data_IF_016684534423
#
_entry.id   IF_016684534423
#
_cell.length_a   1.000
_cell.length_b   1.000
_cell.length_c   1.000
_cell.angle_alpha   90.00
_cell.angle_beta   90.00
_cell.angle_gamma   90.00
#
_symmetry.space_group_name_H-M   'P 1'
#
loop_
_entity.id
_entity.type
_entity.pdbx_description
1 polymer ?
#
# COMPACT_ATOMS: atom_id res chain seq x y z
N UNK A 1 -4.51 29.39 37.51
CA UNK A 1 -5.01 29.76 36.59
C UNK A 1 -5.83 30.72 36.58
N UNK A 2 -5.76 31.29 35.27
CA UNK A 2 -6.06 32.51 35.04
C UNK A 2 -7.89 32.63 34.93
N UNK A 3 -8.13 33.96 35.00
CA UNK A 3 -9.61 34.25 34.83
C UNK A 3 -9.83 33.62 33.15
N UNK A 4 -8.73 34.26 32.03
CA UNK A 4 -8.98 33.82 30.64
C UNK A 4 -9.40 32.34 30.59
N UNK A 5 -8.10 31.03 31.34
CA UNK A 5 -8.10 29.81 31.09
C UNK A 5 -9.70 29.36 31.91
N UNK A 6 -10.24 30.01 32.57
CA UNK A 6 -11.97 29.50 33.09
C UNK A 6 -12.77 29.75 32.52
N UNK A 7 -12.41 30.78 31.34
CA UNK A 7 -13.31 31.22 30.56
C UNK A 7 -13.28 30.32 29.22
N UNK A 8 -11.64 29.83 28.88
CA UNK A 8 -11.67 29.38 27.63
C UNK A 8 -12.44 27.83 28.22
N UNK A 9 -12.08 27.18 29.43
CA UNK A 9 -11.98 25.79 29.65
C UNK A 9 -13.73 25.65 29.87
N UNK A 10 -14.62 26.16 29.67
CA UNK A 10 -15.66 26.51 30.35
C UNK A 10 -16.25 26.81 28.94
N UNK A 11 -15.72 27.82 27.83
CA UNK A 11 -16.34 27.94 26.42
C UNK A 11 -16.05 26.24 25.79
N UNK A 12 -15.02 25.35 26.12
CA UNK A 12 -14.83 24.21 25.66
C UNK A 12 -15.79 23.14 26.06
N UNK A 13 -16.32 23.20 27.29
CA UNK A 13 -17.12 22.64 27.98
C UNK A 13 -18.17 22.32 27.45
N UNK A 14 -18.31 23.71 27.02
CA UNK A 14 -19.98 23.99 26.06
C UNK A 14 -20.08 23.74 24.61
N UNK A 15 -18.96 23.59 24.21
CA UNK A 15 -18.37 23.12 22.35
C UNK A 15 -18.70 21.63 22.71
N UNK A 16 -17.80 20.91 23.68
CA UNK A 16 -17.86 19.48 23.58
C UNK A 16 -19.63 19.41 24.06
N UNK A 17 -20.57 19.64 25.02
CA UNK A 17 -22.05 19.61 25.53
C UNK A 17 -22.60 19.55 23.95
N UNK A 18 -22.41 20.31 23.38
CA UNK A 18 -23.38 20.43 21.77
C UNK A 18 -22.76 19.67 21.21
N UNK A 19 -21.67 19.66 20.80
CA UNK A 19 -21.24 19.06 19.25
C UNK A 19 -20.47 17.44 19.67
N UNK A 20 -20.52 17.30 20.95
CA UNK A 20 -19.80 15.78 21.41
C UNK A 20 -18.88 15.83 22.03
N UNK A 21 -18.02 14.96 22.72
CA UNK A 21 -16.62 14.46 23.18
C UNK A 21 -15.72 14.64 21.87
N UNK A 22 -14.72 15.56 22.33
CA UNK A 22 -13.67 15.49 21.07
C UNK A 22 -13.84 16.49 19.43
N UNK A 23 -14.79 17.72 19.93
CA UNK A 23 -15.26 18.40 18.87
C UNK A 23 -14.16 19.56 18.99
N UNK A 24 -13.84 19.58 20.25
CA UNK A 24 -12.50 20.87 20.38
C UNK A 24 -11.76 20.06 21.70
N UNK A 25 -10.21 20.22 21.44
CA UNK A 25 -8.73 20.05 21.89
C UNK A 25 -8.00 21.06 22.28
N UNK A 26 -7.08 21.18 22.70
CA UNK A 26 -6.12 22.04 23.10
C UNK A 26 -4.99 20.71 22.66
N UNK A 27 -4.39 21.55 21.67
CA UNK A 27 -3.32 20.88 20.86
C UNK A 27 -1.69 21.08 21.96
N UNK A 28 -1.40 20.12 22.38
CA UNK A 28 -0.24 20.01 22.87
C UNK A 28 1.15 19.68 22.47
N UNK A 29 2.39 20.40 22.10
CA UNK A 29 3.15 19.75 21.73
C UNK A 29 3.75 18.43 22.59
N UNK A 30 3.82 17.28 21.08
CA UNK A 30 4.99 16.25 21.74
C UNK A 30 3.61 15.23 22.58
N UNK A 31 2.30 15.58 22.68
CA UNK A 31 1.87 14.82 23.38
C UNK A 31 1.52 13.86 22.09
N UNK A 32 1.31 11.87 21.79
CA UNK A 32 0.85 11.71 20.54
C UNK A 32 -0.19 12.06 20.10
N UNK A 33 -0.90 13.14 20.01
CA UNK A 33 -1.83 13.42 19.15
C UNK A 33 -2.84 12.18 18.71
N UNK A 34 -3.95 11.83 19.35
CA UNK A 34 -4.75 11.06 19.19
C UNK A 34 -5.22 10.91 17.48
N UNK A 35 -4.75 11.65 16.87
CA UNK A 35 -4.57 11.49 15.11
C UNK A 35 -3.29 11.11 14.65
N UNK A 36 -2.53 10.05 15.45
CA UNK A 36 -1.01 9.55 14.85
C UNK A 36 -2.09 8.79 13.75
N UNK A 37 -1.47 9.00 12.47
CA UNK A 37 -1.74 9.17 11.11
C UNK A 37 -1.12 7.09 11.20
N UNK A 38 -2.39 6.19 11.09
CA UNK A 38 -1.92 5.09 10.86
C UNK A 38 -2.17 5.18 9.50
N UNK A 39 -1.19 4.51 8.98
CA UNK A 39 -0.93 4.37 7.17
C UNK A 39 -0.79 2.95 6.68
N UNK A 40 -1.62 2.70 5.49
CA UNK A 40 -1.73 1.59 4.93
C UNK A 40 -0.48 1.31 3.72
N UNK A 41 0.44 0.68 3.90
CA UNK A 41 1.84 0.14 3.14
C UNK A 41 0.77 0.14 1.66
N UNK A 42 2.17 0.61 0.95
CA UNK A 42 1.93 0.63 -0.49
C UNK A 42 2.36 -0.55 -1.15
N UNK A 43 2.32 -1.95 -0.83
CA UNK A 43 3.48 -2.60 -1.14
C UNK A 43 4.63 -2.02 -1.91
N UNK A 44 5.11 -0.97 -2.05
CA UNK A 44 6.76 -0.46 -2.36
C UNK A 44 6.90 0.25 -1.23
N UNK A 45 8.44 -0.57 -0.41
CA UNK A 45 9.00 0.41 0.71
C UNK A 45 9.51 1.14 0.43
N UNK A 46 9.81 1.42 -1.41
CA UNK A 46 10.79 3.23 -1.60
C UNK A 46 9.31 4.14 -2.03
N UNK A 47 8.25 4.06 -1.74
CA UNK A 47 7.31 5.16 -1.82
C UNK A 47 6.99 4.92 -0.71
N UNK A 48 6.65 4.11 0.36
CA UNK A 48 6.28 4.12 2.30
C UNK A 48 7.29 4.91 2.63
N UNK A 49 8.51 5.14 2.13
CA UNK A 49 9.65 5.96 2.68
C UNK A 49 9.39 7.48 1.62
N UNK A 50 8.78 7.41 0.23
CA UNK A 50 8.69 8.81 -0.01
C UNK A 50 7.58 9.03 0.49
N UNK A 51 6.79 8.46 1.14
CA UNK A 51 5.14 9.12 1.93
C UNK A 51 5.48 9.97 3.11
N UNK A 52 6.54 8.83 3.82
CA UNK A 52 7.39 9.41 5.07
C UNK A 52 6.68 9.37 6.48
N UNK A 53 5.73 8.56 6.07
CA UNK A 53 4.56 7.79 7.09
C UNK A 53 4.14 6.46 6.94
N UNK A 54 5.06 5.83 6.14
CA UNK A 54 4.75 4.63 5.98
C UNK A 54 3.73 4.20 4.99
N UNK A 55 3.33 4.85 4.38
CA UNK A 55 2.29 4.26 3.18
C UNK A 55 1.22 5.24 3.07
N UNK A 56 -0.03 5.42 2.89
CA UNK A 56 -0.90 6.21 2.20
C UNK A 56 -1.78 6.22 3.76
N UNK A 57 -2.60 7.50 3.86
CA UNK A 57 -3.10 8.00 4.82
C UNK A 57 -4.27 7.32 5.03
N UNK A 58 -4.75 6.69 6.55
CA UNK A 58 -6.06 6.50 6.57
C UNK A 58 -7.03 7.38 7.01
N UNK A 59 -8.21 7.62 6.81
CA UNK A 59 -9.07 8.68 6.88
C UNK A 59 -8.76 9.80 6.15
N UNK A 60 -7.97 10.23 5.16
CA UNK A 60 -7.59 10.80 3.68
C UNK A 60 -8.33 10.76 2.55
N UNK A 61 -8.06 11.65 1.88
CA UNK A 61 -8.37 11.46 0.50
C UNK A 61 -6.64 11.16 -0.58
N UNK A 62 -6.35 10.56 -1.32
CA UNK A 62 -5.51 10.37 -2.18
C UNK A 62 -5.75 9.96 -3.51
N UNK A 63 -5.02 10.52 -4.08
CA UNK A 63 -5.25 11.11 -5.54
C UNK A 63 -3.95 10.61 -6.19
N UNK A 64 -4.18 9.29 -7.15
CA UNK A 64 -2.91 8.79 -7.93
C UNK A 64 -3.32 9.07 -9.53
N UNK A 65 -2.88 9.56 -10.27
CA UNK A 65 -2.51 10.42 -11.43
C UNK A 65 -1.41 10.02 -12.21
N UNK A 66 -1.82 10.38 -13.24
CA UNK A 66 -0.63 9.76 -14.47
C UNK A 66 -0.88 9.34 -15.69
N UNK A 67 -0.25 9.15 -17.13
CA UNK A 67 -0.25 8.75 -18.35
C UNK A 67 -1.02 6.85 -17.90
N UNK A 68 -1.62 6.78 -19.16
CA UNK A 68 -1.84 5.65 -19.81
C UNK A 68 -0.92 4.48 -19.18
N UNK A 69 -1.21 3.43 -18.64
CA UNK A 69 0.21 1.99 -18.77
C UNK A 69 1.01 2.77 -17.49
N UNK A 70 0.89 3.56 -16.49
CA UNK A 70 1.80 3.98 -16.04
C UNK A 70 1.72 3.12 -14.67
N UNK A 71 0.73 1.74 -14.64
CA UNK A 71 0.71 1.69 -12.94
C UNK A 71 0.14 1.84 -12.09
N UNK A 72 -1.10 2.98 -11.88
CA UNK A 72 -2.48 3.57 -11.35
C UNK A 72 -2.93 2.51 -10.67
N UNK A 73 -3.95 1.47 -11.83
CA UNK A 73 -4.80 0.58 -10.93
C UNK A 73 -3.76 -0.53 -10.55
N UNK A 74 -3.01 -0.58 -11.24
CA UNK A 74 -1.45 -1.74 -10.07
C UNK A 74 -1.03 -1.13 -8.61
N UNK A 75 -0.98 0.28 -8.58
CA UNK A 75 -0.64 0.57 -7.26
C UNK A 75 -1.81 0.72 -6.34
N UNK A 76 -2.82 1.20 -6.67
CA UNK A 76 -3.88 1.01 -6.13
C UNK A 76 -4.44 -0.78 -5.42
N UNK A 77 -4.07 -2.14 -6.74
CA UNK A 77 -4.45 -2.82 -6.17
C UNK A 77 -3.54 -3.20 -5.11
N UNK A 78 -1.93 -2.96 -5.17
CA UNK A 78 -0.92 -3.56 -3.83
C UNK A 78 -1.71 -2.78 -2.82
N UNK A 79 -2.10 -1.60 -2.66
CA UNK A 79 -2.74 -1.37 -1.65
C UNK A 79 -3.66 -1.84 -1.03
N UNK A 80 -4.78 -2.18 -1.60
CA UNK A 80 -5.93 -2.98 -1.18
C UNK A 80 -5.18 -3.96 -0.96
N UNK A 81 -4.72 -5.22 -1.55
CA UNK A 81 -3.56 -6.29 -1.16
C UNK A 81 -2.78 -6.25 0.39
N UNK A 82 -2.12 -5.16 0.76
CA UNK A 82 -1.90 -4.67 1.70
C UNK A 82 -3.00 -4.19 3.13
N UNK A 83 -3.96 -3.35 2.48
CA UNK A 83 -4.98 -3.31 3.60
C UNK A 83 -5.24 -4.64 3.98
N UNK A 84 -5.97 -5.64 3.37
CA UNK A 84 -6.95 -6.38 3.30
C UNK A 84 -5.63 -7.87 4.21
N UNK A 85 -4.66 -7.89 3.91
CA UNK A 85 -3.26 -8.81 5.03
C UNK A 85 -3.23 -8.12 6.37
N UNK A 86 -3.31 -6.24 6.38
CA UNK A 86 -3.61 -6.02 8.01
C UNK A 86 -5.23 -6.52 8.49
N UNK A 87 -5.90 -7.09 7.77
CA UNK A 87 -7.23 -7.88 8.16
C UNK A 87 -8.10 -6.97 7.83
N UNK A 88 -7.86 -6.11 7.07
CA UNK A 88 -9.19 -4.64 6.98
C UNK A 88 -9.88 -5.10 5.60
N UNK A 89 -10.94 -4.47 5.65
CA UNK A 89 -11.86 -4.67 4.42
C UNK A 89 -11.61 -3.19 3.54
N UNK A 90 -11.27 -4.22 1.85
CA UNK A 90 -11.68 -3.21 0.87
C UNK A 90 -12.65 -3.06 0.01
N UNK A 91 -13.03 -1.93 -1.10
CA UNK A 91 -13.52 -1.99 -2.01
C UNK A 91 -13.08 -1.31 -2.99
N UNK A 92 -13.52 -1.70 -4.38
CA UNK A 92 -13.51 -0.69 -5.77
C UNK A 92 -14.29 -0.54 -6.38
N UNK A 93 -15.12 1.21 -6.59
CA UNK A 93 -15.70 1.20 -7.09
C UNK A 93 -15.00 1.52 -8.67
N UNK A 94 -15.38 0.64 -10.08
CA UNK A 94 -14.36 0.33 -10.95
C UNK A 94 -15.51 1.32 -12.08
N UNK A 95 -15.29 2.27 -12.49
CA UNK A 95 -16.01 3.50 -13.56
C UNK A 95 -15.94 3.20 -14.76
N UNK A 96 -14.24 2.75 -14.58
CA UNK A 96 -13.50 2.44 -16.03
C UNK A 96 -14.08 1.10 -16.21
N UNK A 97 -14.54 0.41 -15.89
CA UNK A 97 -15.04 -1.33 -16.36
C UNK A 97 -14.13 -2.22 -16.30
N UNK A 98 -12.49 -1.80 -15.78
CA UNK A 98 -11.88 -2.57 -16.84
C UNK A 98 -11.03 -3.63 -15.49
N UNK A 99 -11.57 -3.39 -14.10
CA UNK A 99 -11.09 -4.21 -13.10
C UNK A 99 -10.49 -5.92 -14.08
N UNK A 100 -9.52 -6.48 -13.69
CA UNK A 100 -9.00 -8.25 -14.34
C UNK A 100 -8.95 -8.66 -12.61
N UNK A 101 -10.08 -9.30 -12.42
CA UNK A 101 -9.78 -10.34 -11.49
C UNK A 101 -8.74 -11.24 -10.93
N UNK A 102 -8.46 -11.80 -12.27
CA UNK A 102 -7.36 -12.42 -12.67
C UNK A 102 -5.47 -12.12 -11.98
N UNK A 103 -5.82 -10.62 -12.76
CA UNK A 103 -4.30 -9.77 -12.29
C UNK A 103 -4.96 -9.34 -11.12
N UNK A 104 -5.46 -9.07 -10.34
CA UNK A 104 -5.69 -8.31 -9.10
C UNK A 104 -5.27 -9.80 -8.42
N UNK A 105 -6.20 -10.33 -8.15
CA UNK A 105 -5.40 -12.19 -7.40
C UNK A 105 -4.18 -12.38 -7.44
N UNK A 106 -3.65 -12.52 -8.74
CA UNK A 106 -1.88 -12.38 -8.65
C UNK A 106 -1.21 -11.25 -7.77
N UNK A 107 -1.40 -10.28 -8.23
CA UNK A 107 -1.27 -9.18 -7.10
C UNK A 107 -1.48 -9.39 -5.49
N UNK A 108 -2.21 -10.76 -4.90
CA UNK A 108 -2.43 -10.67 -3.72
C UNK A 108 -3.66 -10.20 -3.26
N UNK A 109 -4.59 -9.84 -3.78
CA UNK A 109 -5.96 -9.25 -3.90
C UNK A 109 -6.98 -10.26 -2.99
N UNK A 110 -7.39 -10.56 -2.11
CA UNK A 110 -8.26 -11.46 -1.49
C UNK A 110 -9.78 -11.22 -2.11
N UNK A 111 -10.44 -11.74 -3.28
CA UNK A 111 -11.19 -11.41 -4.31
C UNK A 111 -12.42 -11.90 -3.84
N UNK A 112 -12.52 -12.57 -2.67
CA UNK A 112 -13.68 -13.60 -2.43
C UNK A 112 -14.13 -11.98 -1.01
N UNK A 113 -13.37 -11.49 -0.54
CA UNK A 113 -13.78 -10.11 0.31
C UNK A 113 -13.34 -8.87 -0.21
N UNK A 114 -13.38 -8.55 -1.91
CA UNK A 114 -13.33 -7.67 -2.31
C UNK A 114 -14.52 -7.23 -2.42
N UNK A 115 -15.28 -5.92 -1.67
CA UNK A 115 -16.39 -5.36 -2.90
C UNK A 115 -15.99 -4.78 -3.84
N UNK A 116 -16.89 -4.70 -4.81
CA UNK A 116 -16.18 -4.55 -6.47
C UNK A 116 -18.26 -3.68 -6.51
N UNK A 117 -17.97 -2.65 -7.22
CA UNK A 117 -19.46 -1.78 -7.57
C UNK A 117 -18.77 -0.85 -9.60
N UNK A 118 -19.33 -1.45 -9.97
CA UNK A 118 -19.53 -0.69 -11.50
C UNK A 118 -20.92 0.06 -11.75
N UNK A 119 -20.33 1.40 -11.43
CA UNK A 119 -21.64 2.16 -11.23
C UNK A 119 -21.93 2.94 -12.87
N UNK A 120 -23.54 2.77 -13.21
CA UNK A 120 -23.59 3.63 -14.47
C UNK A 120 -23.18 5.10 -14.90
N UNK A 121 -23.47 5.73 -13.61
CA UNK A 121 -22.89 7.33 -13.90
C UNK A 121 -22.50 7.50 -12.26
N UNK A 122 -21.78 8.65 -12.69
CA UNK A 122 -20.48 9.27 -11.96
C UNK A 122 -21.75 9.91 -10.62
N UNK A 123 -22.50 10.09 -10.77
CA UNK A 123 -23.86 10.19 -9.13
C UNK A 123 -23.78 9.02 -8.33
N UNK A 124 -24.04 8.11 -9.23
CA UNK A 124 -24.13 6.66 -8.32
C UNK A 124 -22.79 6.11 -7.67
N UNK A 125 -21.92 6.44 -8.60
CA UNK A 125 -20.14 5.84 -8.18
C UNK A 125 -20.29 6.53 -6.61
N UNK A 126 -20.16 7.60 -6.95
CA UNK A 126 -19.64 8.47 -5.55
C UNK A 126 -20.48 8.47 -4.41
N UNK A 127 -22.21 7.92 -4.69
CA UNK A 127 -22.94 7.57 -3.87
C UNK A 127 -22.65 6.07 -2.91
N UNK A 128 -22.14 5.41 -3.62
CA UNK A 128 -21.68 3.96 -3.49
C UNK A 128 -20.34 4.23 -2.55
N UNK A 129 -19.50 4.91 -3.19
CA UNK A 129 -18.17 5.23 -2.57
C UNK A 129 -18.78 6.32 -0.92
N UNK A 130 -19.58 7.24 -1.05
CA UNK A 130 -20.22 7.75 0.24
C UNK A 130 -20.80 6.84 1.54
N UNK A 131 -21.54 5.94 0.72
CA UNK A 131 -22.52 4.81 1.74
C UNK A 131 -21.53 3.73 2.39
N UNK A 132 -20.61 3.41 1.49
CA UNK A 132 -19.56 2.40 2.14
C UNK A 132 -18.16 3.33 3.24
N UNK A 133 -17.67 4.30 3.00
CA UNK A 133 -16.93 4.95 3.59
C UNK A 133 -17.97 5.47 4.93
N UNK A 134 -19.39 5.66 4.69
CA UNK A 134 -20.03 5.73 6.22
C UNK A 134 -20.30 4.90 7.14
N UNK A 135 -20.63 3.45 6.40
CA UNK A 135 -20.32 2.37 7.49
C UNK A 135 -19.23 1.89 8.25
N UNK A 136 -18.38 2.90 7.87
CA UNK A 136 -17.28 2.60 8.97
C UNK A 136 -16.91 1.58 9.06
N UNK A 137 -16.91 0.55 8.02
CA UNK A 137 -16.14 -0.78 8.44
C UNK A 137 -15.06 -0.82 7.07
N UNK A 138 -15.13 -0.02 6.11
CA UNK A 138 -14.04 -0.27 5.26
C UNK A 138 -12.64 0.52 5.48
N UNK A 139 -11.53 -0.06 5.48
CA UNK A 139 -10.46 0.51 5.58
C UNK A 139 -9.47 0.92 4.29
N UNK A 140 -10.20 0.68 3.24
CA UNK A 140 -9.77 1.07 1.61
C UNK A 140 -11.01 1.40 0.80
N UNK A 141 -10.93 2.53 -0.15
CA UNK A 141 -12.02 2.21 -0.88
C UNK A 141 -11.46 2.80 -2.02
N UNK A 142 -10.94 2.50 -3.26
CA UNK A 142 -10.48 2.66 -4.79
C UNK A 142 -11.36 3.66 -5.69
N UNK A 143 -11.68 4.40 -6.06
CA UNK A 143 -12.15 5.08 -7.38
C UNK A 143 -11.44 4.88 -8.33
N UNK A 144 -12.19 3.83 -9.61
CA UNK A 144 -11.01 4.34 -10.81
C UNK A 144 -11.98 3.84 -11.75
N UNK A 145 -12.36 5.42 -12.38
CA UNK A 145 -11.40 6.64 -12.38
C UNK A 145 -12.25 7.75 -12.59
N UNK A 146 -11.52 8.61 -11.93
CA UNK A 146 -12.40 10.18 -12.06
C UNK A 146 -13.11 10.72 -13.29
N UNK A 147 -12.09 9.92 -14.52
CA UNK A 147 -12.22 10.51 -15.86
C UNK A 147 -13.79 9.63 -16.56
N UNK A 148 -13.88 8.49 -15.63
CA UNK A 148 -15.38 7.96 -15.97
C UNK A 148 -15.77 8.36 -14.97
N UNK A 149 -16.07 8.96 -14.09
CA UNK A 149 -17.57 9.55 -13.54
C UNK A 149 -18.21 10.50 -14.08
N UNK A 150 -19.04 9.98 -15.52
CA UNK A 150 -19.62 10.99 -16.18
C UNK A 150 -20.95 11.32 -15.41
N UNK A 151 -21.11 12.21 -15.43
CA UNK A 151 -22.75 12.58 -14.95
C UNK A 151 -23.61 12.53 -15.56
N UNK A 152 -24.95 11.75 -15.02
CA UNK A 152 -26.38 11.35 -15.85
C UNK A 152 -26.31 12.29 -16.85
N UNK A 153 -26.73 13.22 -16.52
CA UNK A 153 -27.11 14.09 -17.71
C UNK A 153 -26.17 13.70 -18.77
N UNK A 154 -25.20 14.05 -18.47
CA UNK A 154 -24.15 13.55 -19.92
C UNK A 154 -24.18 12.61 -21.05
N UNK A 155 -24.50 11.07 -19.76
CA UNK A 155 -25.22 10.36 -20.24
C UNK A 155 -26.20 10.41 -21.55
N UNK A 156 -27.24 10.85 -20.54
CA UNK A 156 -28.42 10.67 -20.99
C UNK A 156 -28.44 11.78 -22.68
N UNK A 157 -27.94 12.71 -22.68
CA UNK A 157 -27.64 13.48 -23.43
C UNK A 157 -26.87 13.48 -24.31
N UNK A 158 -27.25 14.29 -26.02
CA UNK A 158 -27.00 13.44 -27.52
C UNK A 158 -25.47 14.65 -27.71
N UNK A 159 -25.04 12.88 -28.63
CA UNK A 159 -23.84 13.71 -28.47
C UNK A 159 -22.67 14.94 -29.47
N UNK A 160 -22.45 15.94 -29.26
CA UNK A 160 -22.23 17.24 -29.20
C UNK A 160 -23.21 18.43 -28.41
N UNK A 161 -23.63 17.72 -26.86
CA UNK A 161 -24.19 18.47 -26.27
C UNK A 161 -23.10 19.36 -25.32
N UNK A 162 -23.50 20.54 -24.85
CA UNK A 162 -22.46 21.40 -23.85
C UNK A 162 -22.79 21.22 -22.53
N UNK A 163 -22.20 20.10 -22.15
CA UNK A 163 -21.89 20.01 -20.65
C UNK A 163 -21.08 20.56 -20.09
N UNK A 164 -20.34 21.87 -20.40
CA UNK A 164 -19.65 22.89 -19.54
C UNK A 164 -19.15 22.43 -17.65
N UNK A 165 -18.55 21.57 -17.40
CA UNK A 165 -17.93 21.69 -16.46
C UNK A 165 -18.84 21.06 -14.78
N UNK A 166 -19.81 20.35 -15.64
CA UNK A 166 -20.91 19.37 -14.84
C UNK A 166 -19.91 18.06 -14.13
N UNK A 167 -19.10 17.84 -14.18
CA UNK A 167 -18.46 16.78 -13.74
C UNK A 167 -17.51 17.45 -12.64
N UNK A 168 -16.93 18.67 -12.98
CA UNK A 168 -16.32 19.45 -11.96
C UNK A 168 -16.88 19.50 -10.66
N UNK A 169 -18.38 20.11 -10.91
CA UNK A 169 -19.40 20.62 -10.01
C UNK A 169 -20.02 19.60 -9.08
N UNK A 170 -20.20 17.98 -10.13
CA UNK A 170 -20.12 16.94 -9.17
C UNK A 170 -19.07 16.59 -8.29
N UNK A 171 -17.91 16.50 -9.08
CA UNK A 171 -16.96 15.67 -7.89
C UNK A 171 -16.76 17.29 -6.53
N UNK A 172 -17.09 18.44 -6.65
CA UNK A 172 -16.84 19.09 -5.90
C UNK A 172 -17.73 19.31 -4.48
N UNK A 173 -19.09 18.52 -5.22
CA UNK A 173 -20.07 18.47 -3.98
C UNK A 173 -20.12 17.52 -3.29
N UNK A 174 -19.58 15.93 -3.96
CA UNK A 174 -19.31 15.15 -3.23
C UNK A 174 -18.17 15.01 -2.63
N UNK A 175 -16.85 15.49 -2.91
CA UNK A 175 -16.04 15.64 -1.98
C UNK A 175 -15.69 16.67 -0.38
N UNK A 176 -16.92 17.82 -0.54
CA UNK A 176 -17.68 18.18 0.27
C UNK A 176 -18.10 17.25 1.85
N UNK A 177 -19.09 16.37 1.36
CA UNK A 177 -19.97 15.47 1.57
C UNK A 177 -18.93 14.71 1.90
N UNK A 178 -18.01 13.68 1.34
CA UNK A 178 -16.81 12.70 1.68
C UNK A 178 -16.08 13.21 2.60
N UNK A 179 -15.32 14.02 2.86
CA UNK A 179 -14.37 14.34 3.60
C UNK A 179 -14.56 14.32 5.08
N UNK A 180 -15.72 15.04 5.33
CA UNK A 180 -16.48 14.65 7.27
C UNK A 180 -16.31 13.14 7.18
N UNK A 181 -17.29 12.48 6.45
CA UNK A 181 -17.55 10.67 6.47
C UNK A 181 -16.13 10.34 6.35
N UNK A 182 -15.14 10.75 5.35
CA UNK A 182 -13.50 9.78 5.12
C UNK A 182 -13.07 9.72 6.77
N UNK A 183 -12.80 11.59 7.38
CA UNK A 183 -12.22 11.46 9.04
C UNK A 183 -12.73 10.45 9.78
N UNK A 184 -13.68 10.15 9.91
CA UNK A 184 -14.27 9.77 11.17
C UNK A 184 -14.73 8.61 11.45
N UNK A 185 -14.48 7.52 9.71
CA UNK A 185 -14.66 6.38 9.40
C UNK A 185 -13.31 5.77 9.64
N UNK A 186 -12.21 6.76 9.17
CA UNK A 186 -10.48 6.48 8.84
C UNK A 186 -10.48 5.58 7.69
N UNK A 187 -11.47 5.67 6.86
CA UNK A 187 -10.99 4.81 5.69
C UNK A 187 -10.21 5.75 4.77
N UNK A 188 -9.31 4.90 4.01
CA UNK A 188 -8.78 5.53 3.08
C UNK A 188 -9.74 5.47 1.76
N UNK A 189 -9.78 6.79 0.85
CA UNK A 189 -10.17 7.06 -0.04
C UNK A 189 -9.04 7.19 -1.34
N UNK A 190 -9.14 6.54 -2.39
CA UNK A 190 -8.39 6.57 -3.25
C UNK A 190 -8.82 6.66 -4.49
N UNK A 191 -8.40 7.93 -5.42
CA UNK A 191 -8.93 8.36 -6.44
C UNK A 191 -8.26 8.14 -7.64
N UNK A 192 -7.95 7.58 -8.46
CA UNK A 192 -7.50 7.58 -9.65
C UNK A 192 -8.12 8.20 -10.74
N UNK A 193 -6.62 8.75 -11.36
CA UNK A 193 -7.32 10.10 -12.43
C UNK A 193 -6.14 10.12 -13.57
N UNK A 194 -6.77 10.45 -14.30
CA UNK A 194 -5.86 10.46 -15.73
C UNK A 194 -5.24 11.68 -15.98
N UNK A 195 -3.93 12.38 -16.78
CA UNK A 195 -4.04 13.07 -17.48
C UNK A 195 -4.78 13.57 -18.75
N UNK A 196 -4.88 15.20 -18.54
CA UNK A 196 -5.03 15.69 -19.79
C UNK A 196 -4.58 16.84 -19.74
N UNK A 197 -4.03 17.35 -21.73
CA UNK A 197 -3.80 18.45 -21.90
C UNK A 197 -4.62 19.75 -21.61
N UNK A 198 -4.71 20.90 -21.04
CA UNK A 198 -5.01 22.38 -20.83
C UNK A 198 -4.74 23.04 -22.30
N UNK A 199 -5.71 23.22 -23.21
CA UNK A 199 -5.14 24.33 -24.49
C UNK A 199 -5.41 25.46 -24.02
N UNK A 200 -4.25 25.51 -24.85
CA UNK A 200 -3.91 27.67 -25.00
C UNK A 200 -2.81 27.92 -24.04
N UNK A 201 -2.16 26.83 -23.08
CA UNK A 201 -1.14 27.28 -22.17
C UNK A 201 -0.16 27.22 -23.15
N UNK A 202 0.71 28.52 -23.68
CA UNK A 202 1.97 28.93 -23.74
C UNK A 202 3.09 28.44 -23.33
N UNK A 203 3.09 28.19 -21.68
CA UNK A 203 4.57 28.92 -21.05
C UNK A 203 3.82 27.38 -19.62
N UNK A 204 5.30 26.98 -19.19
CA UNK A 204 4.89 25.98 -17.97
C UNK A 204 4.43 24.32 -18.07
N UNK A 205 3.94 23.69 -17.38
CA UNK A 205 3.56 22.60 -17.43
C UNK A 205 2.27 22.46 -18.22
N UNK A 206 1.74 21.99 -19.11
CA UNK A 206 0.21 22.14 -20.10
C UNK A 206 -0.86 21.15 -19.24
N UNK A 207 -0.13 19.72 -18.67
CA UNK A 207 -1.08 18.53 -17.60
C UNK A 207 -1.79 19.48 -16.62
N UNK A 208 -3.06 18.59 -16.75
CA UNK A 208 -4.06 18.76 -15.67
C UNK A 208 -5.01 17.23 -15.48
N UNK A 209 -5.21 17.31 -14.22
CA UNK A 209 -6.44 16.14 -13.92
C UNK A 209 -7.87 16.39 -14.28
N UNK A 210 -8.23 15.32 -14.49
CA UNK A 210 -9.93 15.38 -14.74
C UNK A 210 -10.45 15.46 -13.48
N UNK A 211 -12.24 16.24 -13.81
CA UNK A 211 -13.09 16.44 -12.21
C UNK A 211 -12.57 17.68 -11.93
N UNK A 212 -11.90 18.39 -12.48
CA UNK A 212 -11.77 20.06 -12.07
C UNK A 212 -10.63 20.35 -10.62
N UNK A 213 -10.71 21.30 -9.84
CA UNK A 213 -9.80 21.46 -8.97
C UNK A 213 -9.90 20.93 -7.63
N UNK A 214 -11.52 20.77 -7.36
CA UNK A 214 -11.60 20.39 -6.20
C UNK A 214 -10.74 18.88 -5.49
N UNK A 215 -10.46 17.68 -5.98
CA UNK A 215 -9.79 16.61 -5.80
C UNK A 215 -8.60 17.21 -5.58
N UNK A 216 -7.66 18.20 -6.32
CA UNK A 216 -6.32 19.06 -5.79
C UNK A 216 -6.40 19.68 -4.52
N UNK A 217 -7.43 20.18 -3.95
CA UNK A 217 -7.55 20.92 -3.06
C UNK A 217 -7.68 19.57 -1.53
N UNK A 218 -8.98 18.96 -1.76
CA UNK A 218 -9.34 17.59 -0.92
C UNK A 218 -8.27 16.98 -0.44
N UNK A 219 -7.26 16.51 -1.59
CA UNK A 219 -6.22 15.04 -1.47
C UNK A 219 -5.29 15.53 0.18
N UNK A 220 -5.18 14.95 0.42
CA UNK A 220 -4.05 14.63 1.61
C UNK A 220 -2.60 14.55 1.04
N UNK A 221 -2.68 13.92 0.04
CA UNK A 221 -1.62 12.73 -0.61
C UNK A 221 -2.23 12.84 -2.70
N UNK A 222 -0.57 13.50 -3.39
CA UNK A 222 -1.27 13.37 -4.96
C UNK A 222 0.05 13.22 -4.82
N UNK A 223 -0.10 11.85 -5.82
CA UNK A 223 0.94 10.79 -6.53
C UNK A 223 1.00 10.85 -8.15
N UNK A 224 1.95 11.61 -8.51
CA UNK A 224 2.15 11.51 -10.40
C UNK A 224 3.20 10.31 -10.57
N UNK A 225 2.49 9.56 -10.85
CA UNK A 225 3.32 7.87 -11.58
C UNK A 225 3.48 8.00 -13.22
N UNK A 226 4.63 7.28 -13.06
CA UNK A 226 4.97 7.38 -14.58
C UNK A 226 6.19 6.03 -15.22
N UNK A 227 5.74 5.67 -15.73
CA UNK A 227 6.67 5.02 -16.37
C UNK A 227 8.13 5.75 -16.86
N UNK A 228 9.21 4.78 -16.62
CA UNK A 228 10.76 5.83 -17.35
C UNK A 228 11.01 4.98 -17.63
N UNK A 229 11.24 3.26 -17.42
CA UNK A 229 12.03 2.53 -18.23
C UNK A 229 11.15 0.94 -18.89
N UNK A 230 11.23 0.29 -19.75
CA UNK A 230 11.16 -0.74 -19.63
C UNK A 230 11.96 -2.40 -19.70
N UNK A 231 11.20 -3.24 -18.90
CA UNK A 231 12.32 -4.13 -18.50
C UNK A 231 11.82 -5.18 -19.46
N UNK A 232 13.28 -5.31 -19.85
CA UNK A 232 13.21 -6.27 -21.09
C UNK A 232 13.92 -7.96 -20.87
N UNK A 233 13.35 -9.38 -20.92
CA UNK A 233 14.18 -10.43 -21.19
C UNK A 233 14.19 -10.77 -22.54
N UNK A 234 15.46 -10.27 -23.02
CA UNK A 234 16.30 -10.46 -24.62
C UNK A 234 15.09 -9.54 -25.28
N UNK A 235 14.35 -9.99 -25.81
CA UNK A 235 13.34 -9.23 -26.89
C UNK A 235 11.42 -8.88 -26.31
N UNK A 236 11.77 -9.63 -25.18
CA UNK A 236 10.37 -9.21 -24.67
C UNK A 236 10.23 -8.45 -23.55
N UNK A 237 9.13 -7.65 -23.35
CA UNK A 237 8.81 -6.51 -22.22
C UNK A 237 8.72 -7.53 -21.47
N UNK A 238 9.05 -7.73 -20.32
CA UNK A 238 8.62 -8.21 -19.26
C UNK A 238 7.79 -7.92 -18.21
N UNK A 239 8.59 -6.13 -17.74
CA UNK A 239 7.58 -5.08 -17.21
C UNK A 239 8.29 -4.17 -17.00
N UNK A 240 8.28 -2.73 -16.34
CA UNK A 240 8.65 -1.64 -16.31
C UNK A 240 9.10 -1.06 -15.16
N UNK A 241 9.76 -0.18 -15.35
CA UNK A 241 10.30 0.72 -14.35
C UNK A 241 9.84 2.04 -14.07
N UNK A 242 8.64 2.12 -12.81
CA UNK A 242 8.00 3.14 -12.35
C UNK A 242 8.76 4.30 -11.78
N UNK A 243 8.34 5.53 -11.65
CA UNK A 243 8.56 6.36 -11.01
C UNK A 243 7.45 7.35 -10.65
N UNK A 244 7.22 7.06 -9.05
CA UNK A 244 6.53 8.12 -8.24
C UNK A 244 6.90 9.36 -8.05
N UNK A 245 6.18 10.31 -8.18
CA UNK A 245 6.30 11.75 -7.62
C UNK A 245 5.13 12.09 -6.40
N UNK A 246 6.10 12.10 -5.53
CA UNK A 246 4.45 12.75 -4.24
C UNK A 246 4.49 14.37 -4.41
N UNK A 247 4.05 15.03 -5.50
CA UNK A 247 3.94 16.38 -5.61
C UNK A 247 2.81 16.84 -4.52
N UNK A 248 2.08 16.32 -3.81
CA UNK A 248 1.61 16.89 -2.95
C UNK A 248 1.46 15.72 -1.01
N UNK A 249 1.67 16.44 -0.27
CA UNK A 249 1.44 15.39 0.80
C UNK A 249 1.48 16.65 2.17
N UNK A 250 0.21 16.13 2.38
CA UNK A 250 -0.25 16.70 4.16
C UNK A 250 0.18 16.14 5.32
N UNK A 251 0.66 14.63 5.14
CA UNK A 251 1.43 14.21 6.61
C UNK A 251 2.58 14.09 6.93
N UNK A 252 3.39 14.38 5.33
CA UNK A 252 4.90 14.40 5.70
C UNK A 252 5.19 15.47 4.99
N UNK A 253 6.79 15.86 4.67
CA UNK A 253 7.36 16.73 3.97
C UNK A 253 6.93 16.06 2.31
N UNK A 254 6.79 17.26 1.52
CA UNK A 254 6.15 16.47 -0.44
C UNK A 254 7.58 16.73 -0.58
N UNK A 255 7.24 16.10 -2.22
CA UNK A 255 8.03 16.47 -3.54
C UNK A 255 9.08 15.21 -3.64
N UNK A 256 9.38 14.62 -2.21
CA UNK A 256 9.96 13.31 -3.02
C UNK A 256 9.76 11.95 -3.75
N UNK A 257 10.32 11.45 -4.42
CA UNK A 257 10.08 10.09 -5.45
C UNK A 257 10.62 8.71 -4.92
N UNK A 258 10.13 7.83 -5.41
CA UNK A 258 10.58 6.67 -5.49
C UNK A 258 10.03 6.10 -6.57
N UNK A 259 11.05 5.08 -6.88
CA UNK A 259 11.84 4.25 -8.09
C UNK A 259 11.15 2.91 -7.84
N UNK A 260 10.95 1.73 -8.50
CA UNK A 260 10.44 0.40 -8.36
C UNK A 260 10.09 -0.34 -9.66
N UNK A 261 10.15 -1.48 -9.92
CA UNK A 261 9.77 -2.64 -11.11
C UNK A 261 8.12 -2.80 -10.39
N UNK A 262 7.51 -2.62 -11.85
CA UNK A 262 6.52 -3.52 -11.79
C UNK A 262 6.62 -4.44 -12.97
N UNK A 263 6.33 -5.32 -12.34
CA UNK A 263 6.27 -6.71 -13.15
C UNK A 263 5.17 -6.95 -13.97
N UNK A 264 4.97 -7.66 -15.31
CA UNK A 264 3.17 -7.24 -15.68
C UNK A 264 2.79 -9.01 -15.18
N UNK A 265 3.61 -9.49 -14.83
CA UNK A 265 2.77 -10.56 -13.79
C UNK A 265 2.71 -11.15 -12.68
N UNK A 266 3.71 -10.23 -11.96
CA UNK A 266 3.45 -10.43 -10.43
C UNK A 266 3.49 -9.13 -10.12
N UNK A 267 3.44 -7.73 -10.69
CA UNK A 267 2.99 -6.63 -9.75
C UNK A 267 4.11 -5.49 -9.15
N UNK A 268 4.25 -4.93 -8.22
CA UNK A 268 5.33 -4.32 -7.22
C UNK A 268 6.49 -5.37 -7.05
N UNK A 269 8.05 -5.35 -8.05
CA UNK A 269 8.45 -5.95 -6.83
C UNK A 269 9.27 -5.85 -6.15
N UNK A 270 8.83 -6.70 -4.50
CA UNK A 270 9.10 -6.38 -3.46
C UNK A 270 10.64 -6.50 -2.96
N UNK A 271 11.28 -7.45 -3.83
CA UNK A 271 12.98 -7.93 -3.74
C UNK A 271 13.84 -6.89 -4.66
N UNK A 272 13.30 -6.51 -5.35
CA UNK A 272 13.72 -5.07 -6.40
C UNK A 272 13.76 -4.30 -5.74
N UNK A 273 12.63 -3.64 -5.12
CA UNK A 273 12.47 -2.06 -4.57
C UNK A 273 13.09 -2.22 -2.96
N UNK A 274 13.65 -3.64 -2.13
CA UNK A 274 14.34 -3.47 -0.73
C UNK A 274 15.74 -3.76 -0.95
N UNK A 275 16.00 -4.29 -2.41
CA UNK A 275 17.48 -4.06 -2.83
C UNK A 275 18.06 -3.03 -3.21
N UNK A 276 16.91 -2.39 -3.78
CA UNK A 276 17.19 -1.04 -4.51
C UNK A 276 17.90 0.33 -3.27
N UNK A 277 16.58 0.26 -2.14
CA UNK A 277 16.68 0.71 -1.48
C UNK A 277 17.34 0.41 -0.03
N UNK A 278 18.12 -0.66 0.18
CA UNK A 278 18.67 -1.70 0.43
C UNK A 278 20.37 -0.57 0.43
N UNK A 279 20.61 -0.30 -1.09
CA UNK A 279 21.71 -0.20 -1.76
C UNK A 279 22.37 1.18 -1.88
N UNK A 280 20.95 1.93 -1.76
CA UNK A 280 20.90 3.45 -1.79
C UNK A 280 21.15 4.09 0.04
N UNK A 281 20.45 3.07 0.99
CA UNK A 281 21.06 3.54 2.18
C UNK A 281 23.01 2.69 2.44
N UNK A 282 23.38 2.31 1.74
CA UNK A 282 24.68 1.75 1.98
C UNK A 282 24.32 0.21 3.19
N UNK A 283 23.12 -0.39 3.17
CA UNK A 283 23.37 -1.77 3.39
C UNK A 283 23.25 -2.85 2.91
N UNK A 284 23.12 -2.51 1.95
CA UNK A 284 23.97 -3.80 1.06
C UNK A 284 24.70 -2.92 0.04
N UNK A 285 26.19 -3.53 0.14
CA UNK A 285 27.35 -3.12 -0.19
C UNK A 285 27.21 -3.59 -1.62
N UNK A 286 27.18 -2.96 -2.84
CA UNK A 286 27.82 -2.83 -4.29
C UNK A 286 29.72 -2.91 -4.59
N UNK A 287 30.14 -3.94 -5.16
CA UNK A 287 31.74 -3.99 -5.58
C UNK A 287 31.56 -4.55 -7.05
N UNK A 288 31.49 -3.20 -7.59
CA UNK A 288 31.64 -3.92 -8.98
C UNK A 288 30.08 -4.18 -9.79
N UNK A 289 30.04 -5.31 -10.14
CA UNK A 289 28.30 -5.58 -10.13
C UNK A 289 28.01 -7.20 -9.45
N UNK A 290 28.89 -7.27 -8.46
CA UNK A 290 28.21 -7.77 -7.27
C UNK A 290 27.75 -7.35 -5.88
N UNK A 291 26.75 -7.37 -5.35
CA UNK A 291 26.03 -7.28 -4.42
C UNK A 291 26.25 -8.25 -3.25
N UNK A 292 25.96 -7.65 -2.03
CA UNK A 292 26.81 -8.21 -0.63
C UNK A 292 25.61 -7.75 0.73
N UNK A 293 25.60 -8.00 1.34
CA UNK A 293 24.82 -7.90 2.65
C UNK A 293 26.25 -8.27 3.75
N UNK A 294 26.79 -7.73 4.39
CA UNK A 294 27.85 -7.88 5.17
C UNK A 294 28.95 -8.20 4.24
N UNK A 295 29.38 -10.03 4.45
CA UNK A 295 30.30 -10.82 4.05
C UNK A 295 29.24 -11.40 2.87
N UNK A 296 28.01 -11.56 3.83
CA UNK A 296 27.76 -12.38 2.20
C UNK A 296 27.32 -12.12 1.19
N UNK A 297 27.20 -12.65 -0.17
CA UNK A 297 27.27 -12.73 -1.52
C UNK A 297 25.91 -12.59 -1.76
N UNK A 298 24.68 -11.68 -2.09
CA UNK A 298 23.44 -11.77 -2.85
C UNK A 298 23.69 -12.20 -4.06
N UNK A 299 24.49 -11.74 -5.05
CA UNK A 299 24.77 -12.05 -6.69
C UNK A 299 25.25 -11.17 -7.15
N UNK A 300 25.67 -11.80 -8.64
CA UNK A 300 26.66 -10.71 -9.64
C UNK A 300 24.90 -9.93 -10.48
N UNK A 301 24.77 -9.01 -10.54
CA UNK A 301 24.53 -8.42 -11.49
C UNK A 301 22.89 -7.97 -10.54
N UNK A 302 21.86 -7.36 -10.47
CA UNK A 302 20.80 -7.10 -9.77
C UNK A 302 19.76 -7.77 -9.99
N UNK A 303 19.64 -8.59 -11.17
CA UNK A 303 18.23 -9.41 -11.33
C UNK A 303 18.64 -11.02 -10.69
N UNK A 304 19.96 -11.60 -10.26
CA UNK A 304 20.55 -12.38 -10.11
C UNK A 304 20.25 -12.34 -8.40
N UNK A 305 20.73 -10.95 -7.47
CA UNK A 305 20.34 -10.68 -6.23
C UNK A 305 19.23 -10.55 -5.96
N UNK A 306 17.96 -10.39 -7.01
CA UNK A 306 16.69 -10.27 -6.65
C UNK A 306 15.93 -11.49 -6.73
N UNK A 307 16.96 -12.59 -7.69
CA UNK A 307 16.29 -13.53 -7.37
C UNK A 307 16.97 -14.08 -6.17
N UNK A 308 17.98 -13.97 -5.62
CA UNK A 308 18.57 -15.21 -4.31
C UNK A 308 17.70 -14.33 -3.45
N UNK A 309 16.92 -13.19 -3.14
CA UNK A 309 16.40 -12.86 -2.47
C UNK A 309 14.67 -13.23 -2.62
N UNK A 310 14.23 -13.43 -3.21
CA UNK A 310 13.47 -14.51 -3.43
C UNK A 310 13.23 -15.61 -3.08
N UNK A 311 13.88 -16.35 -2.98
CA UNK A 311 14.73 -17.46 -2.62
C UNK A 311 14.87 -17.31 -1.49
N UNK A 312 15.12 -16.52 -0.76
CA UNK A 312 15.79 -16.18 0.91
C UNK A 312 14.82 -14.99 1.39
N UNK A 313 13.20 -15.65 2.04
CA UNK A 313 12.96 -14.43 2.88
C UNK A 313 13.12 -13.60 4.01
N UNK A 314 14.14 -14.42 4.33
CA UNK A 314 15.23 -14.57 5.99
C UNK A 314 15.82 -13.26 5.52
N UNK A 315 16.52 -13.65 4.57
CA UNK A 315 17.75 -12.42 4.43
C UNK A 315 16.85 -10.67 3.87
N UNK A 316 15.90 -11.27 2.48
CA UNK A 316 14.59 -10.54 2.33
C UNK A 316 14.16 -9.37 3.79
N UNK A 317 13.74 -10.29 4.55
CA UNK A 317 13.32 -9.49 5.76
C UNK A 317 14.24 -9.35 6.78
N UNK A 318 15.25 -9.37 6.85
CA UNK A 318 16.42 -8.87 7.54
C UNK A 318 17.22 -7.09 7.02
N UNK A 319 17.24 -7.33 5.65
CA UNK A 319 17.60 -5.97 4.67
C UNK A 319 16.16 -5.26 5.45
N UNK A 320 14.98 -5.35 5.12
CA UNK A 320 13.93 -4.65 4.69
C UNK A 320 13.68 -4.22 6.96
N UNK A 321 14.35 -5.25 7.43
CA UNK A 321 14.18 -4.25 9.46
C UNK A 321 15.36 -3.74 9.20
N UNK A 322 16.40 -3.83 8.37
CA UNK A 322 17.40 -2.36 8.84
C UNK A 322 16.63 -1.17 8.13
N UNK A 323 16.44 -1.38 6.83
CA UNK A 323 15.88 -0.18 6.34
C UNK A 323 14.61 0.66 6.56
N UNK A 324 13.64 -0.28 7.75
CA UNK A 324 12.63 0.27 8.56
C UNK A 324 13.31 0.96 10.24
N UNK A 325 14.55 0.33 9.92
CA UNK A 325 15.37 0.73 11.71
C UNK A 325 16.50 2.47 11.29
N UNK A 326 16.71 2.19 9.83
CA UNK A 326 17.60 3.09 9.59
C UNK A 326 16.93 4.65 9.46
N UNK A 327 15.49 4.45 9.05
CA UNK A 327 14.60 5.66 8.80
C UNK A 327 13.73 6.38 9.98
N UNK A 328 14.33 6.95 10.29
CA UNK A 328 13.55 7.56 11.39
C UNK A 328 12.16 8.19 11.59
N UNK A 329 11.82 8.42 10.12
CA UNK A 329 10.14 8.23 9.83
C UNK A 329 9.63 7.10 9.80
N UNK A 330 9.90 5.95 10.02
CA UNK A 330 9.21 4.25 9.93
C UNK A 330 9.07 4.11 11.52
N UNK A 331 10.56 4.58 12.37
CA UNK A 331 10.90 4.31 13.59
C UNK A 331 9.62 4.00 14.71
N UNK A 332 9.01 3.52 14.55
CA UNK A 332 7.74 3.00 15.63
C UNK A 332 6.39 3.39 15.30
N UNK A 333 5.87 2.99 13.97
CA UNK A 333 4.85 2.94 12.85
C UNK A 333 4.25 2.63 12.31
N UNK A 334 4.69 1.36 12.17
CA UNK A 334 4.36 -0.12 11.18
C UNK A 334 4.18 -1.31 12.18
N UNK A 335 3.50 -2.00 12.00
CA UNK A 335 3.39 -3.31 11.98
C UNK A 335 2.68 -3.86 10.55
N UNK A 336 3.67 -4.65 10.10
CA UNK A 336 3.88 -5.58 8.83
C UNK A 336 3.95 -6.79 9.11
N UNK A 337 2.85 -8.03 8.84
CA UNK A 337 3.09 -9.30 8.89
C UNK A 337 3.79 -9.78 7.50
N UNK A 338 4.74 -9.74 7.48
CA UNK A 338 5.55 -10.49 6.24
C UNK A 338 5.05 -11.80 5.86
N UNK A 339 4.24 -12.08 5.51
CA UNK A 339 3.47 -13.18 4.81
C UNK A 339 3.40 -13.53 3.57
N UNK A 340 4.68 -13.54 2.93
CA UNK A 340 4.17 -14.12 1.29
C UNK A 340 2.78 -15.09 1.71
N UNK A 341 1.87 -14.80 1.03
CA UNK A 341 0.68 -15.58 0.88
C UNK A 341 1.19 -16.40 -0.02
N UNK A 342 1.38 -17.66 0.60
CA UNK A 342 1.71 -19.27 -0.16
C UNK A 342 0.25 -19.35 -0.76
N UNK A 343 -0.07 -19.63 -2.31
CA UNK A 343 -0.76 -20.16 -2.58
C UNK A 343 -0.93 -21.43 -2.70
N UNK A 344 -1.38 -22.34 -1.71
CA UNK A 344 -2.06 -23.73 -1.44
C UNK A 344 -1.81 -24.62 -2.53
N UNK A 345 -0.82 -25.84 -2.42
CA UNK A 345 -0.43 -26.83 -3.29
C UNK A 345 -1.77 -26.73 -3.99
N UNK A 346 -1.48 -27.37 -5.36
CA UNK A 346 -2.29 -27.82 -6.65
C UNK A 346 -3.42 -29.26 -5.61
N UNK A 347 -4.48 -28.89 -5.71
CA UNK A 347 -5.48 -30.24 -5.47
C UNK A 347 -5.05 -31.46 -6.15
N UNK A 348 -4.64 -32.53 -6.02
CA UNK A 348 -4.66 -33.29 -7.05
C UNK A 348 -5.57 -34.58 -6.90
N UNK A 349 -6.50 -34.31 -8.18
CA UNK A 349 -7.88 -34.85 -7.76
C UNK A 349 -7.43 -36.43 -8.41
N UNK A 350 -8.26 -37.20 -7.72
CA UNK A 350 -7.74 -38.45 -8.33
C UNK A 350 -8.30 -38.99 -9.74
N UNK A 351 -8.45 -40.09 -10.41
CA UNK A 351 -8.79 -40.06 -12.07
C UNK A 351 -10.67 -40.00 -11.63
N UNK A 352 -11.46 -39.83 -10.66
CA UNK A 352 -12.55 -40.02 -11.05
C UNK A 352 -13.48 -38.79 -9.99
N UNK A 353 -11.99 -37.81 -9.60
CA UNK A 353 -12.85 -36.35 -9.49
C UNK A 353 -13.29 -36.23 -8.01
N UNK A 354 -12.78 -36.79 -6.91
CA UNK A 354 -13.26 -36.60 -5.21
C UNK A 354 -11.76 -36.32 -4.78
N UNK A 355 -11.98 -35.11 -3.31
CA UNK A 355 -11.02 -34.94 -2.86
C UNK A 355 -10.28 -35.83 -2.01
N UNK A 356 -9.19 -36.14 -1.76
CA UNK A 356 -8.43 -37.23 -0.95
C UNK A 356 -7.84 -36.15 0.31
N UNK A 357 -8.06 -36.06 1.68
CA UNK A 357 -6.99 -35.66 2.57
C UNK A 357 -6.22 -36.61 2.78
N UNK A 358 -4.82 -36.18 3.18
CA UNK A 358 -3.58 -36.77 3.82
C UNK A 358 -4.13 -37.18 5.21
N UNK A 359 -4.10 -38.65 5.46
CA UNK A 359 -4.10 -39.44 6.58
C UNK A 359 -2.64 -39.25 7.75
N UNK A 360 -3.08 -38.61 8.22
CA UNK A 360 -1.96 -38.69 9.13
C UNK A 360 -1.70 -40.06 9.99
N UNK A 361 -0.43 -40.35 9.93
CA UNK A 361 0.53 -41.29 10.81
C UNK A 361 0.96 -40.52 11.80
N UNK A 362 0.70 -40.65 13.13
CA UNK A 362 1.83 -40.52 14.33
C UNK A 362 2.70 -41.34 14.22
N UNK A 363 3.93 -40.62 14.97
CA UNK A 363 5.25 -40.86 14.74
C UNK A 363 5.80 -41.97 15.51
N UNK A 364 6.62 -42.48 15.71
CA UNK A 364 7.46 -43.39 16.26
C UNK A 364 8.08 -42.20 17.87
N UNK A 365 7.59 -43.35 19.35
CA UNK A 365 8.28 -42.51 20.21
C UNK A 365 9.90 -43.32 20.42
N UNK A 366 10.93 -42.73 21.79
CA UNK A 366 11.89 -43.08 22.02
C UNK A 366 11.72 -44.57 22.89
N UNK A 367 12.22 -45.42 22.50
CA UNK A 367 13.05 -47.03 23.33
C UNK A 367 13.99 -46.30 24.62
N UNK A 368 13.05 -47.02 25.49
CA UNK A 368 14.05 -47.22 26.76
C UNK A 368 15.17 -48.82 27.14
N UNK A 369 16.23 -48.33 27.41
CA UNK A 369 17.00 -48.57 28.24
C UNK A 369 17.46 -50.72 28.60
N UNK A 370 18.29 -51.16 28.29
CA UNK A 370 18.64 -51.84 29.28
C UNK A 370 20.56 -52.10 29.62
N UNK A 371 20.42 -52.37 31.25
CA UNK A 371 22.39 -52.58 31.42
C UNK A 371 22.51 -54.30 31.49
N UNK A 372 23.85 -54.42 31.21
CA UNK A 372 24.71 -55.00 31.68
C UNK A 372 26.23 -54.98 31.35
N UNK A 373 27.36 -55.29 31.62
CA UNK A 373 27.54 -55.48 33.20
C UNK A 373 28.83 -56.19 33.13
N UNK A 374 30.01 -55.83 33.45
CA UNK A 374 30.96 -56.55 34.27
C UNK A 374 32.43 -55.65 33.84
N UNK A 375 33.01 -55.27 35.01
CA UNK A 375 33.89 -54.56 35.29
C UNK A 375 35.62 -55.19 35.03
N UNK A 376 36.85 -54.23 34.71
CA UNK A 376 37.79 -53.81 35.38
C UNK A 376 38.52 -52.93 34.92
N UNK A 377 39.76 -52.21 35.32
CA UNK A 377 40.29 -52.19 36.93
C UNK A 377 41.31 -51.18 36.74
N UNK A 378 41.28 -50.28 37.67
CA UNK A 378 42.83 -49.67 37.91
C UNK A 378 43.73 -48.60 37.52
N UNK A 379 43.35 -47.32 38.42
CA UNK A 379 44.42 -46.46 38.45
C UNK A 379 44.12 -45.22 37.84
N UNK A 380 44.05 -44.45 38.77
CA UNK A 380 45.04 -43.49 40.12
C UNK A 380 45.98 -42.61 38.82
N UNK A 381 46.33 -41.33 38.89
CA UNK A 381 47.56 -40.84 39.22
C UNK A 381 46.21 -39.40 38.51
N UNK A 382 46.26 -38.31 39.79
CA UNK A 382 46.87 -36.98 40.82
C UNK A 382 47.99 -35.90 40.03
N UNK A 383 47.79 -35.08 40.38
CA UNK A 383 48.76 -33.89 39.37
C UNK A 383 48.64 -33.17 38.27
N UNK A 384 47.90 -31.60 38.64
CA UNK A 384 48.04 -30.53 39.11
C UNK A 384 49.00 -29.62 38.47
N UNK A 385 49.39 -28.59 38.46
CA UNK A 385 50.42 -27.34 38.16
C UNK A 385 50.82 -26.96 36.83
N UNK A 386 51.11 -25.92 35.82
CA UNK A 386 51.81 -25.92 35.19
C UNK A 386 51.57 -24.38 33.84
#
# INVERSE_FOLDING_TARGET
>A
MTERDRAVDLAMAQIERQFGKGSIMKMKPGETNPMQLDAIPTGSIALDLALGIGGVPRGRIVEIYGPESSGKTTLALHIIAEAQKMGGIAAIVDAEHALDPIYAGKLGVDLDNLLISQPDTGEQGLEIAETLVRSGALDVVVIDSVAALVPKAEIEGDMGDSHVGLQARLMSQALRKLTGAISRSRTCVIFINQLRMKIGVMFGNPETTTGGQALKFYASVRMDIRRIEAIKDGQTSVGMRARVKVVKNKTAPPFRQAEFDIMYNEGISVTGSVLDVGTDLGLVRKSGAWFYLGEERLGQGRENAKEFLKHNPDVLNDIRNRIKAASPELSGRIAFDGTEGNPTPDAVLDANGVLVEPLFTPAPAPEPTTKAGRRSANGKVAADAG
#
